data_IF_686088759763
#
_entry.id   IF_686088759763
#
_cell.length_a   1.000
_cell.length_b   1.000
_cell.length_c   1.000
_cell.angle_alpha   90.00
_cell.angle_beta   90.00
_cell.angle_gamma   90.00
#
_symmetry.space_group_name_H-M   'P 1'
#
loop_
_entity.id
_entity.type
_entity.pdbx_description
1 polymer ?
#
# COMPACT_ATOMS: atom_id res chain seq x y z
N UNK A 1 -23.30 -17.46 -3.24
CA UNK A 1 -22.41 -16.34 -1.97
C UNK A 1 -21.98 -17.08 -1.08
N UNK A 2 -22.52 -17.65 -0.27
CA UNK A 2 -21.70 -18.59 0.93
C UNK A 2 -20.60 -19.55 0.88
N UNK A 3 -21.30 -20.59 -0.13
CA UNK A 3 -20.09 -21.35 -0.60
C UNK A 3 -18.80 -21.46 -0.83
N UNK A 4 -18.86 -19.82 -2.09
CA UNK A 4 -17.38 -20.02 -2.31
C UNK A 4 -16.91 -19.05 -1.67
N UNK A 5 -17.09 -17.95 -1.03
CA UNK A 5 -16.49 -17.93 0.34
C UNK A 5 -15.94 -18.66 2.06
N UNK A 6 -16.50 -20.10 1.81
CA UNK A 6 -16.17 -20.93 2.49
C UNK A 6 -14.48 -21.46 1.52
N UNK A 7 -15.17 -22.18 0.10
CA UNK A 7 -14.05 -22.51 -0.49
C UNK A 7 -12.72 -21.50 -0.41
N UNK A 8 -12.57 -20.41 -0.85
CA UNK A 8 -11.64 -19.41 -0.74
C UNK A 8 -11.28 -19.43 0.46
N UNK A 9 -11.60 -19.32 1.90
CA UNK A 9 -10.90 -19.21 3.11
C UNK A 9 -10.66 -20.62 3.15
N UNK A 10 -10.92 -21.98 2.97
CA UNK A 10 -10.46 -23.59 2.76
C UNK A 10 -9.44 -23.33 2.13
N UNK A 11 -9.15 -22.93 1.00
CA UNK A 11 -7.76 -22.94 0.22
C UNK A 11 -6.69 -21.95 0.49
N UNK A 12 -7.42 -20.99 0.98
CA UNK A 12 -6.03 -20.03 1.89
C UNK A 12 -5.61 -20.82 2.89
N UNK A 13 -6.84 -21.95 3.81
CA UNK A 13 -5.96 -22.33 4.81
C UNK A 13 -5.14 -23.07 4.69
N UNK A 14 -5.85 -24.36 3.56
CA UNK A 14 -4.98 -25.26 2.57
C UNK A 14 -3.46 -24.83 2.26
N UNK A 15 -3.42 -23.71 1.80
CA UNK A 15 -2.03 -23.40 1.46
C UNK A 15 -1.42 -22.59 2.51
N UNK A 16 -1.92 -22.25 3.53
CA UNK A 16 -1.34 -22.01 4.87
C UNK A 16 -0.60 -23.25 5.29
N UNK A 17 -1.57 -24.19 5.51
CA UNK A 17 -0.76 -25.67 6.25
C UNK A 17 0.30 -26.40 5.34
N UNK A 18 0.38 -25.87 4.20
CA UNK A 18 1.12 -26.73 3.61
C UNK A 18 2.98 -25.51 3.57
N UNK A 19 2.65 -24.58 4.09
CA UNK A 19 3.49 -23.82 4.29
C UNK A 19 4.74 -24.04 5.15
N UNK A 20 5.86 -23.99 5.23
CA UNK A 20 7.19 -24.42 6.35
C UNK A 20 6.71 -23.06 7.29
N UNK A 21 7.30 -22.98 8.53
CA UNK A 21 6.71 -22.23 9.75
C UNK A 21 7.77 -20.81 9.77
N UNK A 22 8.89 -21.24 9.02
CA UNK A 22 9.61 -20.24 8.44
C UNK A 22 9.68 -19.63 7.30
N UNK A 23 8.72 -20.23 6.16
CA UNK A 23 7.94 -19.20 5.41
C UNK A 23 6.74 -18.75 5.94
N UNK A 24 6.19 -19.02 6.52
CA UNK A 24 5.25 -18.02 6.95
C UNK A 24 5.70 -17.13 7.75
N UNK A 25 6.55 -17.19 8.69
CA UNK A 25 7.34 -16.26 9.48
C UNK A 25 7.81 -14.99 8.63
N UNK A 26 8.30 -15.21 7.79
CA UNK A 26 8.82 -14.60 6.38
C UNK A 26 8.26 -13.91 5.81
N UNK A 27 7.07 -14.37 4.99
CA UNK A 27 5.61 -13.92 4.72
C UNK A 27 4.63 -12.90 5.51
N UNK A 28 5.09 -13.11 6.63
CA UNK A 28 4.45 -12.08 8.03
C UNK A 28 4.96 -11.03 7.96
N UNK A 29 6.48 -11.32 8.13
CA UNK A 29 7.37 -10.05 8.40
C UNK A 29 7.50 -9.06 6.87
N UNK A 30 7.42 -9.68 5.96
CA UNK A 30 7.51 -8.54 4.48
C UNK A 30 6.08 -8.31 4.69
N UNK A 31 4.89 -8.71 4.81
CA UNK A 31 3.05 -8.29 4.57
C UNK A 31 3.19 -7.08 5.76
N UNK A 32 3.71 -7.37 7.42
CA UNK A 32 4.06 -6.48 8.18
C UNK A 32 4.20 -4.97 7.84
N UNK A 33 6.18 -4.87 7.09
CA UNK A 33 6.94 -4.31 6.27
C UNK A 33 5.82 -3.58 5.71
N UNK A 34 5.45 -4.00 4.35
CA UNK A 34 4.64 -3.85 3.41
C UNK A 34 3.19 -2.84 3.96
N UNK A 35 2.29 -3.41 5.20
CA UNK A 35 1.72 -2.50 5.33
C UNK A 35 1.88 -1.16 6.45
N UNK A 36 2.99 -1.52 7.31
CA UNK A 36 3.25 -0.20 7.59
C UNK A 36 4.28 0.69 6.55
N UNK A 37 5.00 0.30 5.34
CA UNK A 37 5.17 1.58 4.48
C UNK A 37 4.11 2.16 3.54
N UNK A 38 2.50 0.90 3.93
CA UNK A 38 1.73 1.80 2.99
C UNK A 38 0.63 2.80 3.87
N UNK A 39 0.84 2.91 5.42
CA UNK A 39 0.13 3.55 6.30
C UNK A 39 0.89 4.96 6.64
N UNK A 40 2.36 4.70 6.18
CA UNK A 40 3.42 5.88 6.55
C UNK A 40 3.38 6.51 4.89
N UNK A 41 3.05 5.68 3.52
CA UNK A 41 3.23 6.69 2.49
C UNK A 41 1.56 6.99 2.45
N UNK A 42 0.59 7.08 2.91
CA UNK A 42 -0.75 8.13 3.26
C UNK A 42 -0.27 9.21 4.06
N UNK A 43 0.03 8.42 5.30
CA UNK A 43 0.57 9.89 6.28
C UNK A 43 0.98 10.87 5.44
N UNK A 44 2.24 10.46 4.35
CA UNK A 44 3.47 11.51 4.06
C UNK A 44 2.59 12.35 2.77
N UNK A 45 1.38 11.36 1.86
CA UNK A 45 0.68 11.96 0.67
C UNK A 45 0.12 13.02 1.37
N UNK A 46 -0.53 12.64 2.81
CA UNK A 46 -1.79 13.46 3.56
C UNK A 46 -0.68 14.97 4.13
N UNK A 47 0.18 14.83 4.48
CA UNK A 47 1.60 16.02 4.83
C UNK A 47 1.76 16.70 3.71
N UNK A 48 1.66 16.36 2.43
CA UNK A 48 2.11 16.73 1.47
C UNK A 48 1.46 17.26 0.90
N UNK A 49 -0.25 17.12 0.56
CA UNK A 49 -1.36 17.79 -0.01
C UNK A 49 -1.97 19.49 1.57
N UNK A 50 -1.73 18.62 2.49
CA UNK A 50 -1.59 19.83 3.12
C UNK A 50 -0.69 20.86 2.77
N UNK A 51 0.50 20.39 2.76
CA UNK A 51 1.75 21.21 2.39
C UNK A 51 1.56 22.33 1.19
N UNK A 52 1.17 21.38 -0.10
CA UNK A 52 1.14 21.76 -1.06
C UNK A 52 0.09 22.88 -1.35
N UNK A 53 -1.14 22.33 -0.64
CA UNK A 53 -2.36 23.49 -0.71
C UNK A 53 -1.99 24.99 -0.21
N UNK A 54 -0.98 24.84 0.65
CA UNK A 54 -0.40 26.49 0.97
C UNK A 54 0.23 27.09 -0.52
N UNK A 55 0.35 26.18 -1.34
CA UNK A 55 1.26 27.07 -2.26
C UNK A 55 0.23 26.68 -3.56
N UNK A 56 -1.35 25.97 -3.40
CA UNK A 56 -2.30 26.29 -4.32
C UNK A 56 -1.59 24.24 -5.49
N UNK A 57 -0.96 23.68 -4.84
CA UNK A 57 -0.93 22.42 -5.56
C UNK A 57 -1.19 21.52 -4.44
N UNK A 58 -2.44 20.38 -4.99
CA UNK A 58 -2.88 19.49 -4.95
C UNK A 58 -2.63 18.17 -5.01
N UNK A 59 -1.91 17.00 -4.22
CA UNK A 59 -1.88 15.86 -4.19
C UNK A 59 -3.01 15.06 -3.84
N UNK A 60 -3.45 14.56 -5.14
CA UNK A 60 -4.42 12.93 -4.41
C UNK A 60 -4.16 12.21 -3.36
N UNK A 61 -4.79 12.42 -2.15
CA UNK A 61 -5.03 11.28 -1.15
C UNK A 61 -5.86 10.49 -1.59
N UNK A 62 -5.55 9.25 -2.46
CA UNK A 62 -6.66 8.44 -2.72
C UNK A 62 -5.43 6.89 -2.59
N UNK A 63 -6.27 5.59 -2.79
CA UNK A 63 -6.04 4.63 -2.87
C UNK A 63 -4.53 4.42 -3.85
N UNK A 64 -4.80 4.34 -5.04
CA UNK A 64 -3.84 4.78 -6.04
C UNK A 64 -2.51 4.90 -5.71
N UNK A 65 -2.96 6.64 -5.37
CA UNK A 65 -1.15 7.64 -5.24
C UNK A 65 -0.17 6.67 -3.63
N UNK A 66 -1.41 6.64 -2.41
CA UNK A 66 -0.59 5.65 -1.33
C UNK A 66 -0.06 4.15 -1.84
N UNK A 67 -0.75 3.60 -2.74
CA UNK A 67 -0.24 2.56 -3.45
C UNK A 67 1.53 2.78 -4.23
N UNK A 68 1.14 3.48 -5.00
CA UNK A 68 2.11 3.81 -5.82
C UNK A 68 3.54 4.31 -5.03
N UNK A 69 3.07 5.05 -3.49
CA UNK A 69 4.40 5.12 -3.00
C UNK A 69 4.70 4.62 -2.29
N UNK A 70 3.60 3.15 -1.64
CA UNK A 70 3.98 2.15 -1.06
C UNK A 70 4.97 1.51 -1.86
N UNK A 71 4.49 1.37 -3.28
CA UNK A 71 5.47 0.34 -3.98
C UNK A 71 6.73 1.06 -4.29
N UNK A 72 6.44 2.53 -4.94
CA UNK A 72 7.84 3.13 -5.42
C UNK A 72 8.60 3.22 -4.44
N UNK A 73 8.29 4.18 -3.62
CA UNK A 73 8.83 5.00 -2.25
C UNK A 73 8.95 6.44 -2.80
N UNK A 74 10.39 6.36 -2.68
CA UNK A 74 11.28 7.90 -3.32
C UNK A 74 11.05 8.28 -4.61
N UNK A 75 10.95 7.31 -5.59
CA UNK A 75 10.44 7.77 -7.69
C UNK A 75 9.01 7.66 -7.70
N UNK A 76 8.23 7.63 -6.34
CA UNK A 76 6.69 7.76 -6.32
C UNK A 76 6.57 9.01 -6.04
N UNK A 77 7.34 9.50 -4.83
CA UNK A 77 7.09 10.85 -4.89
C UNK A 77 7.83 11.87 -6.03
N UNK A 78 8.71 11.49 -6.45
CA UNK A 78 8.57 12.39 -7.66
C UNK A 78 7.45 12.51 -8.52
N UNK A 79 7.21 11.27 -8.65
CA UNK A 79 6.08 10.72 -9.92
C UNK A 79 4.92 11.48 -9.20
N UNK A 80 4.57 11.49 -8.23
CA UNK A 80 3.37 12.22 -7.88
C UNK A 80 3.32 14.06 -7.96
N UNK A 81 4.86 14.35 -7.48
CA UNK A 81 5.21 15.94 -7.39
C UNK A 81 5.31 16.50 -9.29
N UNK A 82 5.73 15.69 -10.07
CA UNK A 82 5.43 15.45 -11.69
C UNK A 82 3.89 15.48 -11.95
N UNK A 83 3.06 14.84 -11.87
CA UNK A 83 1.77 14.97 -11.94
C UNK A 83 0.94 16.04 -11.15
N UNK A 84 1.49 16.61 -10.42
CA UNK A 84 0.75 17.43 -8.89
C UNK A 84 1.04 18.60 -10.14
N UNK A 85 2.08 19.15 -10.51
CA UNK A 85 2.75 20.67 -11.03
C UNK A 85 2.23 20.46 -13.01
N UNK A 86 2.87 19.40 -13.13
CA UNK A 86 2.07 19.33 -14.70
C UNK A 86 1.00 19.12 -15.76
N UNK A 87 -0.04 18.29 -15.03
CA UNK A 87 -1.75 17.95 -15.06
C UNK A 87 -2.43 18.61 -14.19
#
# INVERSE_FOLDING_TARGET
>A
MKVIGVAIIGVVLLLLLMMDKKQIKKMTEKLSVFWFRLAFAFLALFILNIAGGFVGIYFPVNIASGFLLAILGIPGFAALFAFAVFL
#
